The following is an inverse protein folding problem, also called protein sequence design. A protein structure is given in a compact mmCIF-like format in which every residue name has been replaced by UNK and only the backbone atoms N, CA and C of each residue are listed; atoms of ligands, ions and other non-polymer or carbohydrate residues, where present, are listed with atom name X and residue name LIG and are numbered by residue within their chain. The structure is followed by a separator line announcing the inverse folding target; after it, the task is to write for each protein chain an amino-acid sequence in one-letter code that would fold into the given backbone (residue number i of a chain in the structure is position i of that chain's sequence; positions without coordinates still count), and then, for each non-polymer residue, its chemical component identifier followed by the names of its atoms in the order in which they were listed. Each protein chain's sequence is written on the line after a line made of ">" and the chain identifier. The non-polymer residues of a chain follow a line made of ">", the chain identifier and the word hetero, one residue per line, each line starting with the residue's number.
data_IF_160074947710
#
_entry.id   IF_160074947710
#
_cell.length_a   1.000
_cell.length_b   1.000
_cell.length_c   1.000
_cell.angle_alpha   90.00
_cell.angle_beta   90.00
_cell.angle_gamma   90.00
#
_symmetry.space_group_name_H-M   'P 1'
#
loop_
_entity.id
_entity.type
_entity.pdbx_description
1 polymer ?
#
# COMPACT_ATOMS: atom_id res chain seq x y z
N UNK A 1 4.38 -5.92 -28.15
CA UNK A 1 3.98 -5.37 -27.76
C UNK A 1 5.14 -4.16 -26.73
N UNK A 2 5.15 -2.49 -27.53
CA UNK A 2 5.73 -1.56 -26.29
C UNK A 2 4.69 -1.41 -25.13
N UNK A 3 5.16 -1.17 -24.02
CA UNK A 3 4.47 -0.89 -22.94
C UNK A 3 3.63 0.73 -23.40
N UNK A 4 3.75 1.24 -24.22
CA UNK A 4 2.63 2.43 -24.39
C UNK A 4 1.89 1.96 -25.16
N UNK A 5 2.32 0.65 -26.63
CA UNK A 5 0.83 0.33 -27.24
C UNK A 5 -0.07 -0.45 -26.46
N UNK A 6 0.59 -1.31 -25.46
CA UNK A 6 -0.85 -1.75 -24.60
C UNK A 6 -1.46 -0.49 -24.13
N UNK A 7 -0.62 0.19 -22.89
CA UNK A 7 -1.54 1.59 -22.79
C UNK A 7 -2.53 1.82 -23.31
N UNK A 8 -2.15 2.65 -24.55
CA UNK A 8 -3.44 2.68 -26.14
C UNK A 8 -4.41 2.03 -26.16
N UNK A 9 -3.88 0.72 -26.53
CA UNK A 9 -4.99 -0.71 -26.84
C UNK A 9 -5.66 -0.79 -25.36
N UNK A 10 -5.65 -0.36 -24.75
CA UNK A 10 -6.30 -0.51 -23.04
C UNK A 10 -7.03 0.73 -23.36
N UNK A 11 -6.86 1.95 -23.35
CA UNK A 11 -7.91 3.10 -23.77
C UNK A 11 -8.76 2.95 -24.77
N UNK A 12 -8.19 2.29 -26.39
CA UNK A 12 -9.20 2.21 -27.21
C UNK A 12 -10.35 1.03 -27.27
N UNK A 13 -10.09 0.46 -26.42
CA UNK A 13 -10.95 -1.01 -25.97
C UNK A 13 -11.97 -0.95 -24.66
N UNK A 14 -11.58 0.30 -23.59
CA UNK A 14 -11.98 0.83 -22.35
C UNK A 14 -13.95 1.26 -22.90
N UNK A 15 -14.86 1.17 -22.19
CA UNK A 15 -15.92 1.47 -22.41
C UNK A 15 -16.01 3.01 -22.28
N UNK A 16 -16.85 3.65 -23.72
CA UNK A 16 -16.73 5.11 -23.32
C UNK A 16 -17.49 5.81 -22.39
N UNK A 17 -18.09 5.33 -21.53
CA UNK A 17 -18.02 6.07 -20.25
C UNK A 17 -17.16 5.93 -18.96
N UNK A 18 -15.75 5.32 -19.13
CA UNK A 18 -14.78 5.71 -18.63
C UNK A 18 -14.08 5.86 -18.98
N UNK A 19 -13.88 6.92 -20.66
CA UNK A 19 -13.26 8.12 -20.53
C UNK A 19 -13.82 9.45 -20.56
N UNK A 20 -15.13 9.54 -20.20
CA UNK A 20 -15.45 10.79 -19.80
C UNK A 20 -15.23 11.68 -21.14
N UNK A 21 -15.40 11.72 -22.08
CA UNK A 21 -15.45 12.26 -22.94
C UNK A 21 -14.00 12.19 -23.73
N UNK A 22 -12.79 11.75 -23.70
CA UNK A 22 -11.40 12.08 -23.60
C UNK A 22 -11.59 10.73 -24.64
N UNK A 23 -11.19 11.27 -26.06
CA UNK A 23 -10.33 10.27 -27.07
C UNK A 23 -9.18 10.07 -26.44
N UNK A 24 -8.97 8.66 -26.76
CA UNK A 24 -7.69 7.45 -26.36
C UNK A 24 -6.56 8.20 -27.05
N UNK A 25 -6.38 9.07 -28.31
CA UNK A 25 -5.30 9.77 -28.97
C UNK A 25 -4.75 11.06 -28.08
N UNK A 26 -5.77 11.64 -27.37
CA UNK A 26 -5.57 12.81 -26.78
C UNK A 26 -4.96 12.72 -25.38
N UNK A 27 -4.49 11.27 -24.86
CA UNK A 27 -4.08 11.45 -23.70
C UNK A 27 -2.40 10.61 -24.03
N UNK A 28 -1.90 12.23 -24.23
CA UNK A 28 -0.83 11.84 -24.40
C UNK A 28 0.40 13.21 -23.32
N UNK A 29 -0.25 13.23 -22.21
CA UNK A 29 0.76 13.87 -21.03
C UNK A 29 -0.13 13.97 -19.87
N UNK A 30 1.00 13.61 -18.75
CA UNK A 30 0.09 14.02 -17.34
C UNK A 30 -1.30 14.30 -17.32
N UNK A 31 -1.27 15.32 -17.95
CA UNK A 31 -2.38 16.51 -17.81
C UNK A 31 -3.44 16.22 -18.12
N UNK A 32 -3.39 15.62 -19.45
CA UNK A 32 -4.25 14.21 -20.33
C UNK A 32 -4.74 13.00 -19.56
N UNK A 33 -3.84 12.76 -18.84
CA UNK A 33 -4.14 11.67 -18.34
C UNK A 33 -5.18 11.92 -16.79
N UNK A 34 -4.85 12.96 -16.23
CA UNK A 34 -5.35 13.39 -15.30
C UNK A 34 -6.84 13.98 -15.38
N UNK A 35 -7.71 13.98 -16.48
CA UNK A 35 -9.02 14.02 -17.56
C UNK A 35 -9.68 13.23 -17.22
N UNK A 36 -8.87 11.79 -16.97
CA UNK A 36 -9.55 10.34 -17.04
C UNK A 36 -10.25 9.74 -15.48
N UNK A 37 -11.74 9.53 -15.35
CA UNK A 37 -12.25 9.25 -14.10
C UNK A 37 -10.87 8.00 -13.20
N UNK A 38 -10.68 8.05 -12.25
CA UNK A 38 -10.91 7.27 -11.10
C UNK A 38 -11.23 6.26 -11.06
N UNK A 39 -10.80 4.73 -11.95
CA UNK A 39 -11.52 3.65 -11.39
C UNK A 39 -11.43 3.36 -10.04
N UNK A 40 -12.49 3.01 -9.00
CA UNK A 40 -12.52 2.71 -7.83
C UNK A 40 -12.44 0.92 -7.93
N UNK A 41 -11.88 0.86 -6.69
CA UNK A 41 -11.79 -1.10 -6.41
C UNK A 41 -13.54 -1.48 -6.44
N UNK A 42 -14.58 -0.42 -5.82
CA UNK A 42 -15.92 -0.82 -5.75
C UNK A 42 -16.62 -0.90 -7.29
N UNK A 43 -16.00 -0.46 -8.35
CA UNK A 43 -16.63 -0.26 -9.70
C UNK A 43 -16.27 -1.74 -10.51
N UNK A 44 -14.77 -1.59 -10.18
CA UNK A 44 -14.22 -3.08 -10.71
C UNK A 44 -15.06 -4.28 -10.12
N UNK A 45 -15.34 -4.20 -9.00
CA UNK A 45 -15.85 -5.18 -8.62
C UNK A 45 -17.38 -5.49 -8.92
N UNK A 46 -17.98 -4.31 -9.25
CA UNK A 46 -19.46 -4.23 -9.83
C UNK A 46 -19.21 -4.43 -11.12
N UNK A 47 -18.51 -4.57 -11.73
CA UNK A 47 -18.31 -4.57 -13.17
C UNK A 47 -18.06 -6.36 -13.27
N UNK A 48 -17.07 -6.84 -12.91
CA UNK A 48 -17.02 -8.18 -12.38
C UNK A 48 -18.25 -9.05 -12.66
N UNK A 49 -18.72 -8.66 -11.55
CA UNK A 49 -20.15 -9.06 -10.98
C UNK A 49 -21.41 -8.90 -11.54
N UNK A 50 -21.38 -7.81 -12.45
CA UNK A 50 -22.27 -8.06 -13.99
C UNK A 50 -21.74 -8.72 -15.03
N UNK A 51 -20.61 -8.43 -15.34
CA UNK A 51 -19.86 -9.72 -16.34
C UNK A 51 -19.96 -11.23 -16.14
N UNK A 52 -20.23 -11.49 -15.25
CA UNK A 52 -20.26 -12.88 -14.42
C UNK A 52 -21.67 -13.20 -14.77
N UNK A 53 -22.63 -12.52 -14.19
CA UNK A 53 -24.18 -12.35 -14.49
C UNK A 53 -24.95 -12.30 -15.74
N UNK A 54 -24.26 -11.86 -16.78
CA UNK A 54 -24.76 -11.46 -17.74
C UNK A 54 -25.21 -12.72 -18.63
N UNK A 55 -26.24 -12.51 -19.20
CA UNK A 55 -27.46 -13.38 -19.89
C UNK A 55 -26.63 -13.61 -21.26
N UNK A 56 -26.08 -14.45 -21.53
CA UNK A 56 -25.25 -14.95 -22.72
C UNK A 56 -23.63 -14.09 -22.15
N UNK A 57 -23.35 -13.98 -21.57
CA UNK A 57 -22.04 -13.36 -20.94
C UNK A 57 -21.23 -13.86 -21.46
N UNK A 58 -19.77 -13.50 -21.57
CA UNK A 58 -18.25 -14.29 -21.74
C UNK A 58 -17.70 -14.90 -20.66
N UNK A 59 -18.59 -14.67 -19.33
CA UNK A 59 -18.21 -15.54 -18.29
C UNK A 59 -16.70 -14.83 -17.83
N UNK A 60 -16.05 -13.60 -18.62
CA UNK A 60 -15.12 -12.91 -18.05
C UNK A 60 -15.25 -12.72 -16.47
N UNK A 61 -14.30 -13.40 -15.65
CA UNK A 61 -14.28 -13.12 -14.44
C UNK A 61 -13.75 -11.57 -14.22
N UNK A 62 -12.90 -11.19 -14.92
CA UNK A 62 -12.10 -9.98 -14.83
C UNK A 62 -12.89 -8.81 -15.45
N UNK A 63 -14.16 -8.97 -15.43
CA UNK A 63 -14.95 -7.65 -15.99
C UNK A 63 -14.52 -6.67 -17.19
N UNK A 64 -14.16 -7.44 -18.46
CA UNK A 64 -13.46 -6.64 -19.30
C UNK A 64 -12.16 -5.97 -18.89
N UNK A 65 -11.32 -5.62 -17.84
CA UNK A 65 -10.45 -5.17 -17.58
C UNK A 65 -8.75 -5.32 -18.03
N UNK A 66 -9.11 -7.34 -18.36
CA UNK A 66 -7.84 -7.87 -18.51
C UNK A 66 -7.64 -8.31 -19.97
N UNK A 67 -6.56 -7.89 -20.84
CA UNK A 67 -6.42 -8.00 -21.87
C UNK A 67 -6.34 -9.58 -22.64
N UNK A 68 -5.84 -10.25 -21.37
CA UNK A 68 -5.99 -12.19 -21.34
C UNK A 68 -6.78 -12.62 -20.61
N UNK A 69 -7.57 -13.68 -21.62
CA UNK A 69 -8.77 -14.25 -20.83
C UNK A 69 -8.24 -14.85 -19.69
N UNK A 70 -8.98 -16.09 -18.85
CA UNK A 70 -8.65 -16.91 -17.97
C UNK A 70 -9.09 -18.32 -18.44
N UNK A 71 -9.03 -18.83 -19.11
CA UNK A 71 -9.25 -20.00 -20.07
C UNK A 71 -8.96 -20.29 -21.40
N UNK A 72 -8.82 -20.28 -22.25
CA UNK A 72 -8.52 -20.66 -23.72
C UNK A 72 -6.75 -20.78 -23.63
N UNK A 73 -6.00 -21.34 -24.34
CA UNK A 73 -4.13 -21.47 -24.48
C UNK A 73 -4.20 -19.75 -24.83
N UNK A 74 -3.31 -18.87 -23.93
CA UNK A 74 -2.56 -18.00 -23.74
C UNK A 74 -3.45 -17.35 -23.22
N UNK A 75 -4.17 -17.47 -21.81
CA UNK A 75 -5.05 -16.88 -20.77
C UNK A 75 -4.21 -16.69 -19.45
N UNK A 76 -4.63 -16.34 -18.61
CA UNK A 76 -4.38 -16.37 -17.52
C UNK A 76 -3.20 -17.47 -16.48
N UNK A 77 -1.95 -17.68 -16.25
CA UNK A 77 -1.81 -18.52 -15.52
C UNK A 77 -2.27 -18.93 -14.44
N UNK A 78 -2.33 -17.92 -13.48
CA UNK A 78 -3.22 -17.72 -12.66
C UNK A 78 -4.61 -17.15 -12.36
N UNK A 79 -5.19 -17.24 -11.62
CA UNK A 79 -6.37 -16.53 -10.93
C UNK A 79 -6.24 -16.02 -9.50
N UNK A 80 -6.40 -15.26 -9.13
CA UNK A 80 -6.34 -14.89 -7.87
C UNK A 80 -7.80 -13.83 -7.70
N UNK A 81 -8.06 -14.12 -6.04
CA UNK A 81 -9.43 -13.18 -5.65
C UNK A 81 -8.83 -12.67 -4.38
N UNK A 82 -8.77 -11.17 -4.38
CA UNK A 82 -9.05 -10.68 -3.34
C UNK A 82 -9.78 -10.11 -2.70
N UNK A 83 -9.29 -9.50 -1.55
CA UNK A 83 -11.39 -9.55 -0.73
C UNK A 83 -12.07 -7.87 -1.63
N UNK A 84 -13.51 -9.00 -1.65
CA UNK A 84 -14.58 -8.22 -2.32
C UNK A 84 -15.52 -9.19 -2.85
N UNK A 85 -15.23 -10.60 -3.70
CA UNK A 85 -14.29 -11.23 -4.59
C UNK A 85 -14.34 -10.20 -5.43
N UNK A 86 -12.76 -9.57 -5.69
CA UNK A 86 -12.23 -9.14 -7.16
C UNK A 86 -11.14 -10.08 -7.62
N UNK A 87 -11.27 -10.86 -8.75
CA UNK A 87 -10.63 -11.48 -9.85
C UNK A 87 -9.48 -10.79 -10.11
N UNK A 88 -8.46 -11.23 -10.11
CA UNK A 88 -7.46 -10.59 -10.66
C UNK A 88 -6.44 -11.70 -11.56
N UNK A 89 -6.14 -11.32 -12.84
CA UNK A 89 -5.19 -12.47 -13.69
C UNK A 89 -3.47 -12.79 -13.27
N UNK A 90 -2.93 -13.32 -13.27
CA UNK A 90 -1.35 -13.68 -13.58
C UNK A 90 -1.00 -14.14 -15.30
N UNK A 91 -0.37 -13.12 -15.76
CA UNK A 91 0.14 -13.49 -16.89
C UNK A 91 1.30 -14.29 -16.76
N UNK A 92 1.82 -14.31 -18.19
CA UNK A 92 3.05 -15.32 -18.18
C UNK A 92 4.43 -14.56 -18.17
N UNK A 93 4.91 -13.42 -17.78
CA UNK A 93 6.00 -12.56 -17.64
C UNK A 93 6.71 -13.22 -16.42
N UNK A 94 8.31 -13.31 -16.77
CA UNK A 94 8.81 -13.51 -15.77
C UNK A 94 8.59 -13.35 -14.43
N UNK A 95 8.33 -11.85 -14.10
CA UNK A 95 8.27 -11.01 -12.65
C UNK A 95 7.17 -9.76 -13.07
N UNK A 96 6.07 -10.81 -13.64
CA UNK A 96 4.68 -10.04 -14.41
C UNK A 96 4.28 -9.08 -13.04
N UNK A 97 4.66 -9.22 -11.63
CA UNK A 97 4.12 -7.86 -11.13
C UNK A 97 5.18 -7.07 -10.56
N UNK A 98 6.62 -6.77 -11.57
CA UNK A 98 7.82 -6.02 -11.45
C UNK A 98 8.79 -6.64 -9.77
N UNK A 99 8.69 -7.34 -9.10
CA UNK A 99 8.42 -7.33 -7.51
C UNK A 99 10.78 -7.48 -7.58
N UNK A 100 11.08 -7.77 -8.77
CA UNK A 100 12.34 -7.85 -8.76
C UNK A 100 13.34 -6.89 -8.26
N UNK A 101 12.65 -5.60 -8.24
CA UNK A 101 13.80 -4.62 -8.30
C UNK A 101 13.09 -3.98 -6.95
N UNK A 102 12.36 -4.60 -6.61
CA UNK A 102 12.58 -4.23 -4.54
C UNK A 102 13.20 -5.23 -3.50
N UNK A 103 13.27 -7.02 -4.58
CA UNK A 103 14.25 -7.39 -3.50
C UNK A 103 15.64 -7.37 -4.12
N UNK A 104 15.98 -6.89 -5.30
CA UNK A 104 17.39 -6.08 -5.53
C UNK A 104 18.19 -5.18 -4.93
N UNK A 105 16.84 -4.31 -4.40
CA UNK A 105 17.27 -2.94 -3.70
C UNK A 105 17.72 -3.67 -2.25
N UNK A 106 16.81 -4.65 -1.68
CA UNK A 106 16.92 -4.97 -0.70
C UNK A 106 17.53 -5.82 -0.15
N UNK A 107 18.29 -6.12 -1.28
CA UNK A 107 20.05 -6.71 -1.30
C UNK A 107 19.68 -8.36 -1.41
N UNK A 108 19.12 -8.23 -2.18
CA UNK A 108 19.00 -9.68 -2.30
C UNK A 108 19.50 -9.87 -3.98
N UNK A 109 20.10 -11.51 -3.90
CA UNK A 109 21.47 -11.46 -5.36
C UNK A 109 20.98 -13.18 -5.36
N UNK A 110 21.34 -13.38 -7.32
CA UNK A 110 21.28 -14.80 -7.46
C UNK A 110 21.55 -15.55 -6.38
N UNK A 111 21.39 -16.80 -6.22
CA UNK A 111 21.70 -17.78 -5.01
C UNK A 111 21.37 -17.83 -4.00
N UNK A 112 20.96 -16.54 -3.53
CA UNK A 112 20.53 -16.47 -2.15
C UNK A 112 19.05 -17.29 -2.20
N UNK A 113 18.82 -17.70 -0.92
CA UNK A 113 17.27 -18.19 -0.17
C UNK A 113 16.85 -17.34 0.31
N UNK A 114 15.20 -16.95 -0.59
CA UNK A 114 14.32 -16.47 0.35
C UNK A 114 13.18 -16.77 1.20
N UNK A 115 12.90 -16.83 2.29
CA UNK A 115 12.19 -17.64 3.12
C UNK A 115 11.15 -16.12 3.03
N UNK A 116 9.91 -16.40 1.74
CA UNK A 116 8.54 -15.96 1.72
C UNK A 116 7.60 -16.45 3.02
N UNK A 117 6.95 -15.55 3.66
CA UNK A 117 5.87 -15.86 4.45
C UNK A 117 4.76 -14.94 4.01
N UNK A 118 4.20 -14.71 2.26
CA UNK A 118 2.99 -13.68 2.17
C UNK A 118 2.30 -14.99 1.92
N UNK A 119 1.15 -14.60 1.65
CA UNK A 119 0.06 -15.70 1.85
C UNK A 119 -0.04 -16.00 0.42
N UNK A 120 0.15 -17.60 0.23
CA UNK A 120 -0.25 -18.80 -1.09
C UNK A 120 -2.03 -18.54 -1.49
N UNK A 121 -2.63 -17.62 -0.25
CA UNK A 121 -4.04 -18.67 -0.51
C UNK A 121 -5.00 -17.33 -1.26
N UNK A 122 -5.25 -17.65 -2.25
CA UNK A 122 -6.45 -16.87 -3.05
C UNK A 122 -6.07 -15.51 -3.47
N UNK A 123 -4.92 -14.50 -2.58
CA UNK A 123 -4.25 -13.63 -3.27
C UNK A 123 -2.97 -13.49 -3.40
N UNK A 124 -2.64 -13.11 -4.71
CA UNK A 124 -1.31 -12.75 -5.42
C UNK A 124 0.35 -12.89 -4.04
N UNK A 125 0.24 -12.33 -3.05
CA UNK A 125 1.26 -11.89 -2.23
C UNK A 125 2.19 -13.13 -2.52
N UNK A 126 2.04 -14.03 -2.08
CA UNK A 126 3.41 -14.92 -2.23
C UNK A 126 3.87 -15.33 -3.56
N UNK A 127 3.27 -14.93 -4.22
CA UNK A 127 3.15 -15.79 -5.65
C UNK A 127 4.46 -14.28 -6.35
N UNK A 128 3.34 -13.58 -6.27
CA UNK A 128 4.14 -11.90 -6.82
C UNK A 128 5.60 -11.71 -6.26
N UNK A 129 5.79 -11.94 -4.62
CA UNK A 129 7.31 -12.27 -4.29
C UNK A 129 8.28 -13.83 -5.06
N UNK A 130 7.65 -14.71 -5.05
CA UNK A 130 8.03 -16.19 -5.66
C UNK A 130 8.37 -15.86 -7.11
N UNK A 131 7.65 -15.27 -7.75
CA UNK A 131 8.26 -14.59 -9.26
C UNK A 131 9.43 -13.71 -9.63
N UNK A 132 9.40 -12.86 -8.53
CA UNK A 132 10.61 -11.52 -8.48
C UNK A 132 11.64 -12.60 -7.62
N UNK A 133 11.33 -13.29 -7.15
CA UNK A 133 12.51 -13.70 -6.47
C UNK A 133 13.51 -14.37 -7.16
N UNK A 134 12.70 -15.60 -8.25
CA UNK A 134 13.18 -15.98 -9.29
C UNK A 134 13.77 -15.29 -10.27
N UNK A 135 13.04 -14.03 -10.79
CA UNK A 135 13.57 -13.25 -11.80
C UNK A 135 14.80 -12.86 -11.35
N UNK A 136 15.17 -12.56 -9.89
CA UNK A 136 16.51 -12.23 -9.22
C UNK A 136 17.49 -13.30 -9.13
N UNK A 137 17.17 -14.29 -9.45
CA UNK A 137 17.93 -15.97 -9.46
C UNK A 137 17.63 -16.49 -8.08
N UNK A 138 17.30 -15.88 -7.59
CA UNK A 138 17.03 -16.69 -5.98
C UNK A 138 16.47 -17.60 -5.97
N UNK A 139 16.45 -19.00 -4.71
CA UNK A 139 15.45 -19.60 -4.20
C UNK A 139 14.10 -19.43 -3.87
N UNK A 140 13.45 -20.28 -3.73
CA UNK A 140 12.25 -19.44 -2.39
C UNK A 140 11.64 -20.79 -1.42
N UNK A 141 11.75 -20.58 -0.21
CA UNK A 141 10.82 -21.37 0.87
C UNK A 141 9.81 -20.58 1.28
N UNK A 142 9.14 -21.57 0.31
CA UNK A 142 7.31 -20.91 0.56
C UNK A 142 6.64 -21.31 1.76
N UNK A 143 7.09 -20.49 3.14
CA UNK A 143 6.62 -20.81 4.52
C UNK A 143 5.26 -20.22 4.35
N UNK A 144 4.73 -19.06 4.05
CA UNK A 144 3.18 -18.86 4.07
C UNK A 144 2.96 -17.88 5.42
N UNK A 145 1.65 -18.10 5.66
CA UNK A 145 1.30 -17.47 6.56
C UNK A 145 1.10 -18.61 7.80
N UNK A 146 0.75 -18.00 8.99
CA UNK A 146 1.04 -18.84 10.34
C UNK A 146 1.81 -20.14 10.88
N UNK A 147 1.74 -20.93 11.52
CA UNK A 147 2.87 -22.10 11.19
C UNK A 147 4.06 -21.74 11.82
N UNK A 148 4.49 -19.86 12.91
CA UNK A 148 5.55 -19.99 13.33
C UNK A 148 6.83 -21.00 13.71
N UNK A 149 6.12 -21.78 14.55
CA UNK A 149 7.26 -22.96 14.88
C UNK A 149 7.81 -23.53 13.48
N UNK A 150 7.07 -24.46 13.47
CA UNK A 150 7.70 -25.13 11.87
C UNK A 150 8.52 -24.23 10.91
N UNK A 151 8.02 -22.76 10.63
CA UNK A 151 8.72 -21.83 9.93
C UNK A 151 9.93 -21.72 10.58
N UNK A 152 10.27 -21.51 12.06
CA UNK A 152 11.54 -21.07 12.70
C UNK A 152 12.56 -22.62 12.66
N UNK A 153 11.62 -23.48 12.48
CA UNK A 153 12.54 -24.94 12.78
C UNK A 153 13.13 -24.91 11.21
N UNK A 154 12.42 -24.65 10.19
CA UNK A 154 12.69 -25.17 8.84
C UNK A 154 13.78 -23.96 8.36
N UNK A 155 13.25 -22.59 8.73
CA UNK A 155 14.61 -21.96 8.45
C UNK A 155 16.26 -21.54 9.25
N UNK A 156 15.87 -22.58 10.49
CA UNK A 156 17.25 -23.17 11.13
C UNK A 156 17.83 -23.98 9.91
N UNK A 157 17.12 -25.11 9.87
CA UNK A 157 17.61 -25.83 8.55
C UNK A 157 18.28 -25.38 7.63
N UNK A 158 16.87 -24.89 6.65
CA UNK A 158 17.35 -24.13 5.72
C UNK A 158 18.54 -22.73 5.16
N UNK A 159 18.57 -22.46 6.13
CA UNK A 159 19.13 -21.19 7.13
C UNK A 159 19.07 -19.70 5.62
N UNK A 160 18.06 -19.58 5.24
CA UNK A 160 18.04 -18.30 4.62
C UNK A 160 18.64 -17.22 4.74
N UNK A 161 18.81 -16.57 3.30
CA UNK A 161 19.67 -15.36 3.60
C UNK A 161 18.70 -14.39 3.91
N UNK A 162 17.38 -13.96 3.36
CA UNK A 162 16.40 -13.13 3.56
C UNK A 162 15.11 -13.19 3.42
N UNK A 163 14.81 -12.48 3.90
CA UNK A 163 12.74 -12.52 4.07
C UNK A 163 12.11 -12.05 3.22
N UNK A 164 11.10 -12.48 3.14
CA UNK A 164 10.05 -11.34 1.89
C UNK A 164 8.71 -11.98 3.33
N UNK A 165 7.85 -10.74 3.49
CA UNK A 165 6.51 -11.00 4.46
C UNK A 165 6.18 -9.26 4.63
N UNK A 166 5.07 -9.90 5.92
CA UNK A 166 5.01 -8.75 6.60
C UNK A 166 5.85 -8.41 7.85
N UNK A 167 5.96 -7.12 7.98
CA UNK A 167 6.81 -6.60 9.18
C UNK A 167 7.03 -7.15 10.19
N UNK A 168 5.27 -7.51 10.78
CA UNK A 168 5.06 -7.78 11.51
C UNK A 168 5.26 -9.01 12.14
N UNK A 169 5.19 -10.17 11.06
CA UNK A 169 5.10 -11.48 11.12
C UNK A 169 6.53 -11.52 11.26
N UNK A 170 7.45 -11.12 10.26
CA UNK A 170 9.08 -11.14 10.67
C UNK A 170 9.18 -11.26 12.22
N UNK A 171 8.74 -9.97 12.83
CA UNK A 171 9.01 -10.17 14.37
C UNK A 171 8.72 -11.08 15.28
N UNK A 172 6.93 -11.92 15.03
CA UNK A 172 6.49 -12.93 15.30
C UNK A 172 7.74 -14.05 15.21
N UNK A 173 8.37 -14.47 14.05
CA UNK A 173 9.30 -15.62 13.56
C UNK A 173 10.12 -15.68 14.79
N UNK A 174 10.96 -13.58 14.93
CA UNK A 174 11.96 -13.85 15.00
C UNK A 174 12.04 -14.18 16.90
N UNK A 175 10.71 -13.71 17.32
CA UNK A 175 10.64 -13.84 18.62
C UNK A 175 10.20 -15.30 19.02
N UNK A 176 9.47 -15.66 18.36
CA UNK A 176 9.08 -17.47 18.09
C UNK A 176 10.90 -18.31 18.11
N UNK A 177 11.34 -17.79 17.43
CA UNK A 177 12.69 -18.13 17.31
C UNK A 177 13.77 -18.14 19.02
N UNK A 178 13.62 -16.95 19.15
CA UNK A 178 14.26 -16.54 20.47
C UNK A 178 13.60 -17.48 21.96
N UNK A 179 12.27 -17.20 21.99
CA UNK A 179 11.36 -18.33 22.81
C UNK A 179 11.83 -19.99 23.00
N UNK A 180 12.43 -20.30 21.54
CA UNK A 180 12.73 -22.09 21.53
C UNK A 180 14.34 -22.15 21.71
N UNK A 181 14.96 -21.21 21.78
CA UNK A 181 16.59 -21.15 21.38
C UNK A 181 17.36 -21.50 20.36
N UNK A 182 16.44 -20.83 19.14
CA UNK A 182 16.82 -21.37 17.89
C UNK A 182 17.32 -20.10 16.77
N UNK A 183 18.19 -20.14 17.10
CA UNK A 183 18.80 -18.93 16.24
C UNK A 183 18.65 -18.70 14.99
N UNK A 184 18.70 -17.80 14.35
CA UNK A 184 18.48 -17.74 12.66
C UNK A 184 19.20 -16.77 12.21
N UNK A 185 20.44 -16.83 12.49
CA UNK A 185 21.94 -15.64 11.84
C UNK A 185 21.80 -15.54 10.46
N UNK A 186 21.65 -16.55 9.68
CA UNK A 186 21.42 -16.37 8.09
C UNK A 186 20.74 -15.28 7.65
N UNK A 187 19.60 -14.97 8.45
CA UNK A 187 18.46 -14.09 7.88
C UNK A 187 19.00 -12.68 8.19
N UNK A 188 19.80 -12.06 6.91
CA UNK A 188 20.17 -10.81 7.24
C UNK A 188 19.12 -9.97 6.29
N UNK A 189 18.87 -9.72 5.36
CA UNK A 189 18.23 -9.23 4.94
C UNK A 189 16.83 -9.17 4.76
N UNK A 190 15.51 -8.22 4.44
CA UNK A 190 14.33 -8.18 4.39
C UNK A 190 14.25 -7.95 3.47
N UNK A 191 13.14 -7.87 2.65
CA UNK A 191 12.17 -6.79 1.99
C UNK A 191 10.45 -7.09 3.30
N UNK A 192 9.85 -6.31 3.21
CA UNK A 192 8.58 -6.07 4.07
C UNK A 192 7.51 -5.01 3.07
N UNK A 193 6.55 -5.61 3.37
CA UNK A 193 5.11 -4.63 2.44
C UNK A 193 4.06 -5.24 3.36
N UNK A 194 2.99 -4.94 2.60
CA UNK A 194 1.60 -5.34 3.12
C UNK A 194 1.09 -4.25 4.33
N UNK A 195 1.71 -3.57 5.22
CA UNK A 195 1.74 -2.67 6.44
C UNK A 195 2.35 -2.04 6.63
N UNK A 196 2.34 -0.94 7.83
CA UNK A 196 3.15 -0.31 8.01
C UNK A 196 4.60 -0.56 8.91
N UNK A 197 5.73 -0.37 8.48
CA UNK A 197 7.10 -0.47 9.08
C UNK A 197 7.64 0.60 9.51
N UNK A 198 7.05 0.59 11.24
CA UNK A 198 7.36 1.82 11.96
C UNK A 198 9.00 2.10 12.00
N UNK A 199 9.61 2.97 12.30
CA UNK A 199 11.05 3.45 12.94
C UNK A 199 11.17 2.71 14.06
N UNK A 200 11.10 2.09 15.08
CA UNK A 200 10.92 1.38 16.11
C UNK A 200 11.17 -0.24 15.88
N UNK A 201 9.90 -0.52 15.07
CA UNK A 201 10.78 -1.84 14.36
C UNK A 201 11.84 -2.50 13.33
N UNK A 202 11.58 -1.46 12.83
CA UNK A 202 13.16 -1.23 11.88
C UNK A 202 14.52 -1.47 13.08
N UNK A 203 14.71 -0.28 13.52
CA UNK A 203 15.16 -0.11 14.71
C UNK A 203 15.93 -1.42 15.45
N UNK A 204 14.54 -2.18 15.79
CA UNK A 204 14.75 -3.62 16.10
C UNK A 204 15.30 -4.46 15.62
N UNK A 205 14.65 -4.64 14.10
CA UNK A 205 15.42 -5.58 13.29
C UNK A 205 17.18 -5.28 12.87
N UNK A 206 17.21 -3.96 13.16
CA UNK A 206 18.79 -3.44 12.54
C UNK A 206 19.67 -3.86 14.08
N UNK A 207 18.79 -4.10 14.90
CA UNK A 207 19.57 -3.89 15.77
C UNK A 207 20.03 -6.21 16.30
N UNK A 208 19.29 -6.69 15.56
CA UNK A 208 19.35 -8.16 15.35
C UNK A 208 20.77 -8.80 13.59
N UNK A 209 21.16 -7.23 13.50
CA UNK A 209 21.62 -6.97 12.01
C UNK A 209 21.13 -7.95 11.08
N UNK A 210 19.32 -7.14 10.80
CA UNK A 210 18.71 -7.00 9.65
C UNK A 210 18.52 -6.29 9.33
N UNK A 211 18.91 -6.18 7.24
CA UNK A 211 18.50 -5.01 7.03
C UNK A 211 17.53 -5.12 6.36
N UNK A 212 16.29 -4.44 7.03
CA UNK A 212 14.63 -4.45 6.49
C UNK A 212 14.47 -3.34 5.09
N UNK A 213 13.89 -3.69 4.27
CA UNK A 213 13.17 -2.53 3.24
C UNK A 213 12.03 -2.88 3.06
N UNK A 214 11.24 -2.03 2.68
CA UNK A 214 9.97 -1.49 2.46
C UNK A 214 9.47 -1.46 1.04
N UNK A 215 8.32 -2.52 0.85
CA UNK A 215 7.91 -1.80 -0.56
C UNK A 215 6.32 -1.71 -0.57
N UNK A 216 5.81 -0.94 -1.63
CA UNK A 216 4.11 -0.69 -1.51
C UNK A 216 3.92 -1.29 -2.75
N UNK A 217 2.98 -2.36 -2.95
CA UNK A 217 2.22 -2.94 -3.39
C UNK A 217 1.43 -3.86 -3.55
N UNK A 218 0.61 -3.87 -4.49
CA UNK A 218 -1.57 -4.31 -4.17
C UNK A 218 -1.52 -5.52 -4.67
N UNK A 219 -1.83 -6.42 -4.38
CA UNK A 219 -2.68 -7.50 -5.53
C UNK A 219 -3.46 -7.26 -6.66
N UNK A 220 -4.03 -5.84 -6.79
CA UNK A 220 -4.74 -5.08 -8.43
C UNK A 220 -3.29 -4.49 -8.85
N UNK A 221 -1.99 -4.17 -8.34
CA UNK A 221 -1.41 -3.17 -9.43
C UNK A 221 0.20 -4.01 -9.56
N UNK A 222 0.77 -4.87 -8.57
CA UNK A 222 1.50 -5.30 -8.59
C UNK A 222 2.92 -4.31 -7.04
N UNK A 223 4.04 -4.57 -8.22
CA UNK A 223 4.75 -3.33 -7.18
C UNK A 223 4.17 -1.45 -7.82
N UNK A 224 4.25 -0.97 -7.04
CA UNK A 224 4.21 0.39 -7.30
C UNK A 224 5.02 1.06 -6.97
N UNK A 225 5.67 1.05 -5.64
CA UNK A 225 7.52 2.03 -5.11
C UNK A 225 7.89 0.71 -4.48
N UNK A 226 9.31 1.45 -4.07
CA UNK A 226 10.39 0.22 -3.35
C UNK A 226 11.39 1.41 -2.82
N UNK A 227 11.62 0.50 -1.42
CA UNK A 227 13.15 1.47 -0.56
C UNK A 227 14.00 0.66 -1.27
N UNK A 228 15.12 1.73 -1.25
CA UNK A 228 16.97 1.75 -1.50
C UNK A 228 17.72 1.97 -0.27
N UNK A 229 19.10 1.54 -0.45
CA UNK A 229 19.57 2.00 0.69
C UNK A 229 20.00 3.24 1.15
N UNK A 230 19.20 4.55 0.42
CA UNK A 230 18.58 5.90 0.71
C UNK A 230 18.19 6.14 1.92
N UNK A 231 17.34 5.09 2.61
CA UNK A 231 16.05 5.38 3.18
C UNK A 231 15.24 6.58 3.13
N UNK A 232 15.54 7.27 1.84
CA UNK A 232 14.55 8.71 2.21
C UNK A 232 12.98 8.39 0.80
N UNK A 233 12.83 7.44 1.26
CA UNK A 233 10.95 7.63 0.68
C UNK A 233 10.78 6.27 -0.19
N UNK A 234 10.07 6.19 -0.98
CA UNK A 234 10.02 4.81 -2.10
C UNK A 234 10.12 5.25 -3.57
N UNK A 235 11.37 4.61 -4.15
CA UNK A 235 11.26 5.13 -5.64
C UNK A 235 9.98 4.50 -6.64
N UNK A 236 9.73 5.03 -7.37
CA UNK A 236 8.70 4.48 -8.11
C UNK A 236 9.25 2.97 -9.01
N UNK A 237 8.53 2.29 -9.17
CA UNK A 237 8.35 1.43 -10.30
C UNK A 237 8.13 2.06 -11.84
N UNK A 238 9.63 2.17 -12.75
CA UNK A 238 9.25 2.50 -13.85
C UNK A 238 8.04 1.88 -15.03
N UNK A 239 7.28 1.16 -14.51
CA UNK A 239 6.31 0.42 -15.47
C UNK A 239 4.62 1.07 -14.89
N UNK A 240 4.61 2.20 -13.61
CA UNK A 240 3.46 2.80 -13.47
C UNK A 240 3.73 3.96 -13.65
N UNK A 241 2.61 4.46 -13.83
CA UNK A 241 2.53 6.52 -13.47
C UNK A 241 1.71 6.19 -12.39
N UNK A 242 2.34 7.16 -11.53
CA UNK A 242 1.19 8.05 -9.92
C UNK A 242 1.11 9.10 -10.00
N UNK A 243 0.02 9.02 -9.75
CA UNK A 243 -0.37 10.81 -9.22
C UNK A 243 -0.62 10.81 -8.19
N UNK A 244 -0.64 11.62 -7.13
CA UNK A 244 -1.08 12.10 -6.03
C UNK A 244 -2.35 13.24 -6.09
N UNK A 245 -3.16 12.89 -5.94
CA UNK A 245 -4.64 13.51 -5.77
C UNK A 245 -5.33 14.04 -4.68
N UNK A 246 -6.07 14.92 -4.48
CA UNK A 246 -7.43 15.49 -3.54
C UNK A 246 -8.20 14.24 -2.99
N UNK A 247 -8.71 13.50 -2.55
CA UNK A 247 -9.33 12.40 -1.96
C UNK A 247 -10.93 12.58 -2.08
N UNK A 248 -11.29 12.18 -3.33
CA UNK A 248 -12.68 12.19 -3.52
C UNK A 248 -13.03 13.08 -4.85
N UNK A 249 -11.71 13.46 -5.58
CA UNK A 249 -12.08 14.77 -6.66
C UNK A 249 -11.29 14.07 -7.62
N UNK A 250 -10.12 13.55 -7.56
CA UNK A 250 -9.06 13.20 -8.69
C UNK A 250 -8.02 13.89 -9.16
N UNK A 251 -8.44 15.25 -8.89
CA UNK A 251 -7.40 16.65 -8.84
C UNK A 251 -5.85 16.51 -8.37
N UNK A 252 -4.86 16.29 -9.46
CA UNK A 252 -3.56 16.16 -9.12
C UNK A 252 -2.97 17.35 -7.70
N UNK A 253 -2.39 17.17 -6.59
CA UNK A 253 -2.03 17.98 -5.66
C UNK A 253 -0.61 18.64 -6.26
N UNK A 254 -0.15 19.29 -5.65
CA UNK A 254 1.17 19.76 -5.53
C UNK A 254 2.09 18.75 -5.04
N UNK A 255 3.49 18.66 -5.83
CA UNK A 255 4.35 18.24 -5.17
C UNK A 255 4.46 18.27 -3.76
N UNK A 256 4.42 17.47 -2.76
CA UNK A 256 4.84 17.47 -1.23
C UNK A 256 3.16 17.48 -0.47
N UNK A 257 2.48 18.03 -1.25
CA UNK A 257 1.15 17.89 -0.30
C UNK A 257 0.45 16.01 -0.57
N UNK A 258 -0.18 15.81 0.60
CA UNK A 258 -0.53 14.47 0.79
C UNK A 258 -1.80 14.39 0.06
N UNK A 259 -2.01 13.36 0.00
CA UNK A 259 -3.37 12.70 -1.39
C UNK A 259 -3.16 11.72 -1.36
N UNK A 260 -4.68 10.93 -2.15
CA UNK A 260 -4.61 9.61 -2.54
C UNK A 260 -3.42 9.59 -3.61
N UNK A 261 -3.35 8.26 -3.39
CA UNK A 261 -2.48 7.53 -4.22
C UNK A 261 -3.25 6.71 -5.97
N UNK A 262 -3.05 7.51 -6.94
CA UNK A 262 -3.74 6.94 -7.87
C UNK A 262 -2.68 6.22 -8.93
N UNK A 263 -3.17 4.89 -9.64
CA UNK A 263 -1.70 4.15 -10.05
C UNK A 263 -2.20 3.97 -11.65
N UNK A 264 -1.80 4.40 -12.47
CA UNK A 264 -2.09 3.82 -14.01
C UNK A 264 -0.55 2.61 -14.22
N UNK A 265 -1.15 1.25 -14.63
CA UNK A 265 0.07 0.74 -14.99
C UNK A 265 0.22 0.22 -16.58
N UNK A 266 1.25 -0.18 -16.91
CA UNK A 266 1.70 -0.45 -17.98
C UNK A 266 1.92 -1.63 -18.39
N UNK A 267 1.44 -2.39 -17.46
CA UNK A 267 0.57 -3.85 -17.87
C UNK A 267 0.07 -4.49 -18.62
N UNK A 268 0.70 -4.79 -20.02
CA UNK A 268 -0.23 -5.08 -21.19
C UNK A 268 -1.04 -6.25 -21.21
N UNK A 269 -1.11 -7.27 -20.05
CA UNK A 269 -2.11 -8.27 -19.48
C UNK A 269 -2.99 -7.78 -18.68
N UNK A 270 -2.89 -6.84 -17.92
CA UNK A 270 -4.03 -5.84 -17.17
C UNK A 270 -3.72 -4.77 -16.82
N UNK A 271 -3.95 -3.81 -18.06
CA UNK A 271 -4.06 -2.89 -17.86
C UNK A 271 -4.71 -1.86 -16.86
N UNK A 272 -4.23 -1.21 -15.27
CA UNK A 272 -5.63 -0.72 -14.58
C UNK A 272 -4.91 0.55 -15.22
N UNK A 273 -5.74 1.63 -15.77
CA UNK A 273 -5.35 3.31 -15.92
C UNK A 273 -6.52 4.15 -14.75
N UNK A 274 -5.63 4.70 -13.86
CA UNK A 274 -5.85 5.51 -12.95
C UNK A 274 -6.90 4.93 -11.85
N UNK A 275 -6.22 3.83 -11.18
CA UNK A 275 -6.97 3.03 -10.06
C UNK A 275 -6.52 3.72 -8.92
N UNK A 276 -7.46 3.78 -8.50
CA UNK A 276 -7.54 4.89 -6.93
C UNK A 276 -7.01 3.36 -5.69
N UNK A 277 -5.99 3.87 -5.14
CA UNK A 277 -5.52 2.63 -4.16
C UNK A 277 -6.23 2.78 -3.14
N UNK A 278 -7.18 4.19 -2.64
CA UNK A 278 -7.35 4.68 -1.09
C UNK A 278 -6.39 4.35 -0.04
N UNK A 279 -5.03 4.95 -0.46
CA UNK A 279 -4.27 4.71 0.40
C UNK A 279 -3.36 6.57 0.25
N UNK A 280 -3.11 6.92 1.05
CA UNK A 280 -2.42 8.37 1.27
C UNK A 280 -1.01 8.11 0.87
N UNK A 281 -0.49 9.31 -0.09
CA UNK A 281 1.27 9.23 -0.07
C UNK A 281 1.53 10.88 -0.34
N UNK A 282 2.52 10.77 -0.66
CA UNK A 282 3.16 12.60 -1.14
C UNK A 282 4.20 12.41 -1.83
N UNK A 283 4.22 13.43 -3.19
CA UNK A 283 5.68 13.26 -3.42
C UNK A 283 6.39 13.82 -2.94
N UNK A 284 8.06 13.47 -2.82
CA UNK A 284 9.18 13.25 -2.23
C UNK A 284 9.72 14.48 -3.23
N UNK A 285 10.40 15.54 -3.05
CA UNK A 285 11.15 16.40 -4.32
C UNK A 285 12.35 16.03 -3.95
N UNK A 286 13.45 16.58 -5.12
CA UNK A 286 14.41 15.97 -5.13
C UNK A 286 14.79 14.85 -5.94
N UNK A 287 16.21 14.90 -6.19
CA UNK A 287 17.02 14.05 -6.69
C UNK A 287 16.92 12.74 -5.75
N UNK A 288 17.01 11.84 -6.36
CA UNK A 288 17.28 10.15 -5.44
C UNK A 288 18.84 10.03 -4.54
N UNK A 289 19.26 9.90 -3.85
CA UNK A 289 20.80 10.03 -3.13
C UNK A 289 21.35 8.52 -3.94
N UNK A 290 20.69 7.87 -4.58
CA UNK A 290 21.27 6.45 -4.94
C UNK A 290 21.49 6.83 -6.73
N UNK A 291 21.26 7.96 -7.32
CA UNK A 291 21.46 8.30 -9.06
C UNK A 291 20.30 7.95 -9.66
N UNK A 292 19.16 7.21 -8.73
CA UNK A 292 17.78 6.96 -9.82
C UNK A 292 17.29 8.28 -10.34
N UNK A 293 16.38 8.53 -11.34
CA UNK A 293 15.57 9.38 -12.02
C UNK A 293 14.06 9.48 -11.31
N UNK A 294 13.74 8.13 -11.15
CA UNK A 294 12.48 7.83 -10.53
C UNK A 294 11.88 9.11 -9.43
N UNK A 295 10.67 9.11 -9.49
CA UNK A 295 10.19 9.97 -8.80
C UNK A 295 9.92 9.12 -7.38
N UNK A 296 9.81 9.85 -6.42
CA UNK A 296 9.93 8.99 -5.14
C UNK A 296 8.76 9.46 -4.05
N UNK A 297 8.02 8.39 -3.81
CA UNK A 297 6.97 8.96 -2.87
C UNK A 297 7.21 8.65 -1.30
N UNK A 298 6.82 9.65 -0.20
CA UNK A 298 6.80 9.20 1.23
C UNK A 298 6.47 7.74 1.59
N UNK A 299 6.16 7.08 0.91
CA UNK A 299 5.09 5.65 1.64
C UNK A 299 3.80 6.06 1.72
N UNK A 300 3.81 5.01 2.51
CA UNK A 300 2.21 4.70 3.27
C UNK A 300 2.39 6.22 4.30
N UNK A 301 0.99 6.46 4.26
CA UNK A 301 0.63 7.72 5.39
C UNK A 301 -0.82 7.43 5.65
N UNK A 302 -1.49 6.78 5.35
CA UNK A 302 -2.67 6.11 6.21
C UNK A 302 -4.18 5.60 4.80
N UNK A 303 -4.72 5.64 5.37
CA UNK A 303 -6.19 5.28 4.03
C UNK A 303 -6.66 6.89 3.85
N UNK A 304 -7.34 6.69 2.72
CA UNK A 304 -8.09 8.02 2.28
C UNK A 304 -9.25 8.47 2.95
N UNK A 305 -10.08 6.72 2.89
CA UNK A 305 -11.69 6.90 3.47
C UNK A 305 -11.34 7.10 5.02
N UNK A 306 -10.29 7.36 5.83
CA UNK A 306 -10.14 7.75 7.14
C UNK A 306 -9.85 9.15 6.99
N UNK A 307 -9.39 10.07 5.65
CA UNK A 307 -9.47 11.55 5.44
C UNK A 307 -11.16 12.27 6.26
N UNK A 308 -10.70 13.85 7.30
CA UNK A 308 -11.84 14.18 7.26
C UNK A 308 -11.58 15.10 6.78
N UNK A 309 -13.18 16.22 5.68
CA UNK A 309 -12.78 17.84 5.49
C UNK A 309 -12.87 18.82 7.21
N UNK A 310 -12.36 19.23 7.59
CA UNK A 310 -13.17 20.28 8.50
C UNK A 310 -12.70 21.87 8.26
N UNK A 311 -13.78 22.13 7.94
CA UNK A 311 -13.71 23.66 7.90
C UNK A 311 -12.97 23.93 6.62
N UNK A 312 -13.23 23.00 5.77
CA UNK A 312 -12.55 23.26 4.26
C UNK A 312 -10.61 22.71 4.06
N UNK A 313 -10.51 22.41 5.15
CA UNK A 313 -9.11 21.82 4.94
C UNK A 313 -9.42 19.87 5.35
N UNK A 314 -8.53 19.54 4.84
CA UNK A 314 -7.98 18.06 4.62
C UNK A 314 -7.11 17.17 5.87
N UNK A 315 -8.23 16.69 6.82
CA UNK A 315 -7.72 15.71 8.01
C UNK A 315 -7.61 14.70 7.64
N UNK A 316 -5.91 14.24 8.02
CA UNK A 316 -5.45 12.72 7.88
C UNK A 316 -4.75 11.95 8.77
N UNK A 317 -4.98 10.66 8.43
CA UNK A 317 -4.14 10.14 9.43
C UNK A 317 -2.86 9.98 10.18
N UNK A 318 -2.22 10.34 8.69
CA UNK A 318 -0.59 10.74 8.96
C UNK A 318 -0.52 12.00 9.99
N UNK A 319 -1.19 13.25 10.01
CA UNK A 319 -1.38 14.27 11.14
C UNK A 319 -1.92 13.69 13.03
N UNK A 320 -3.03 12.48 12.59
CA UNK A 320 -2.97 12.06 14.14
C UNK A 320 -1.53 11.51 14.43
N UNK A 321 -0.96 10.50 13.70
CA UNK A 321 0.02 10.19 13.99
C UNK A 321 1.39 11.23 14.12
N UNK A 322 1.71 12.08 13.54
CA UNK A 322 2.53 13.11 14.23
C UNK A 322 2.39 13.78 15.40
N UNK A 323 0.73 14.08 15.74
CA UNK A 323 0.49 14.60 17.37
C UNK A 323 1.12 13.41 18.07
N UNK A 324 0.45 12.08 18.04
CA UNK A 324 0.90 11.39 19.00
C UNK A 324 2.09 11.24 19.37
N UNK A 325 3.22 11.07 17.76
CA UNK A 325 4.72 11.50 18.24
C UNK A 325 5.45 12.22 19.07
N UNK A 326 4.92 13.66 18.93
CA UNK A 326 5.02 14.63 19.34
C UNK A 326 5.43 14.44 21.12
N UNK A 327 4.10 13.66 21.75
CA UNK A 327 3.39 13.47 22.83
C UNK A 327 3.97 12.39 23.32
N UNK A 328 4.81 11.69 24.16
CA UNK A 328 5.18 10.31 24.03
C UNK A 328 4.85 9.88 25.24
N UNK A 329 3.51 10.65 25.93
CA UNK A 329 2.37 9.85 26.96
C UNK A 329 1.31 9.41 26.17
N UNK A 330 1.07 9.78 25.27
CA UNK A 330 0.13 9.31 24.06
C UNK A 330 0.21 7.62 23.79
N UNK A 331 -0.53 6.65 24.06
CA UNK A 331 -0.04 5.43 23.96
C UNK A 331 -0.86 4.87 22.32
N UNK A 332 -2.31 5.72 22.57
CA UNK A 332 -3.39 5.91 20.94
C UNK A 332 -4.27 7.15 20.89
N UNK A 333 -4.40 7.44 19.77
CA UNK A 333 -5.10 8.55 19.59
C UNK A 333 -5.62 8.13 18.80
N UNK A 334 -7.57 8.85 18.38
CA UNK A 334 -8.05 8.76 17.56
C UNK A 334 -8.77 10.27 17.18
N UNK A 335 -9.02 10.66 16.33
CA UNK A 335 -9.73 11.97 16.05
C UNK A 335 -11.12 11.80 15.82
N UNK A 336 -12.40 12.55 16.56
CA UNK A 336 -13.61 12.41 15.95
C UNK A 336 -13.60 13.76 15.54
N UNK A 337 -14.38 13.46 14.36
CA UNK A 337 -15.22 14.88 13.51
C UNK A 337 -16.56 15.02 13.93
N UNK A 338 -17.34 16.18 14.22
CA UNK A 338 -18.52 16.15 15.07
C UNK A 338 -19.25 17.23 14.30
N UNK A 339 -20.00 17.72 14.29
CA UNK A 339 -20.83 18.73 14.38
C UNK A 339 -22.28 18.81 13.27
N UNK A 340 -22.60 20.01 13.13
CA UNK A 340 -23.81 20.19 12.23
C UNK A 340 -23.04 20.95 10.89
N UNK A 341 -23.94 20.74 9.87
CA UNK A 341 -23.26 22.13 8.56
C UNK A 341 -22.85 23.02 9.14
N UNK A 342 -21.36 23.70 8.41
CA UNK A 342 -21.11 24.70 9.06
C UNK A 342 -20.23 24.76 10.21
N UNK A 343 -20.74 23.92 11.27
CA UNK A 343 -19.92 24.02 12.74
C UNK A 343 -19.18 22.86 12.88
N UNK A 344 -18.43 22.66 12.11
CA UNK A 344 -17.23 21.20 12.39
C UNK A 344 -16.38 21.73 13.61
N UNK A 345 -16.67 20.47 14.67
CA UNK A 345 -16.26 20.36 15.51
C UNK A 345 -14.77 19.34 15.64
N UNK A 346 -13.91 19.47 16.11
CA UNK A 346 -12.68 18.35 15.82
C UNK A 346 -12.36 18.06 17.41
N UNK A 347 -12.54 16.79 17.91
CA UNK A 347 -11.67 16.09 18.90
C UNK A 347 -10.55 15.27 18.83
N UNK A 348 -9.38 14.89 19.61
CA UNK A 348 -8.58 14.19 19.90
C UNK A 348 -9.07 13.46 20.73
N UNK A 349 -9.21 12.45 20.60
CA UNK A 349 -9.41 11.39 22.02
C UNK A 349 -8.06 10.38 22.01
N UNK A 350 -7.53 10.60 23.49
CA UNK A 350 -6.06 10.01 23.59
C UNK A 350 -5.87 9.56 24.78
N UNK A 351 -5.30 7.97 23.96
CA UNK A 351 -4.96 6.86 25.49
C UNK A 351 -3.65 7.55 26.51
N UNK A 352 -4.25 7.56 27.98
CA UNK A 352 -2.93 8.26 28.56
C UNK A 352 -2.73 7.07 29.92
N UNK A 353 -1.53 6.56 30.06
CA UNK A 353 -1.23 5.97 31.34
C UNK A 353 -1.35 6.93 32.60
N UNK A 354 -1.08 7.80 32.60
CA UNK A 354 -1.23 8.99 33.90
C UNK A 354 -1.67 10.57 32.92
N UNK A 355 -2.27 11.39 33.71
CA UNK A 355 -2.56 12.72 32.98
C UNK A 355 -1.84 13.55 33.71
N UNK A 356 -1.18 14.06 33.38
CA UNK A 356 -0.01 15.09 33.48
C UNK A 356 -0.69 16.74 33.41
N UNK A 357 -0.38 17.55 34.26
CA UNK A 357 -0.67 18.91 34.47
C UNK A 357 -0.61 19.37 32.99
N UNK A 358 -1.33 20.21 32.23
CA UNK A 358 -1.32 21.19 30.70
C UNK A 358 -1.05 19.93 29.78
N UNK A 359 -1.73 18.85 29.91
CA UNK A 359 -0.71 17.87 28.66
C UNK A 359 -2.07 18.19 27.54
N UNK A 360 -3.31 18.29 27.92
CA UNK A 360 -4.15 18.64 26.76
C UNK A 360 -3.71 20.07 26.28
N UNK A 361 -3.72 21.13 27.07
CA UNK A 361 -3.00 22.04 26.08
C UNK A 361 -1.74 22.12 25.47
N UNK A 362 -0.86 21.41 25.83
CA UNK A 362 0.29 21.07 24.47
C UNK A 362 -0.35 20.46 23.39
N UNK A 363 -0.79 19.44 23.62
CA UNK A 363 -1.65 18.83 22.07
C UNK A 363 -2.47 19.51 21.57
N UNK A 364 -3.41 20.42 22.29
CA UNK A 364 -4.18 21.43 21.62
C UNK A 364 -3.45 22.53 20.75
N UNK A 365 -2.34 22.68 21.30
CA UNK A 365 -1.22 23.76 20.45
C UNK A 365 -0.39 22.97 18.98
N UNK A 366 -0.24 21.42 19.34
CA UNK A 366 0.12 20.84 18.28
C UNK A 366 -0.80 20.16 17.25
N UNK A 367 -1.97 20.04 17.77
CA UNK A 367 -3.39 19.63 16.79
C UNK A 367 -3.01 21.10 15.59
N UNK A 368 -2.60 22.69 16.53
CA UNK A 368 -3.22 23.58 15.66
C UNK A 368 -1.97 23.77 14.55
N UNK A 369 -0.28 23.32 15.17
CA UNK A 369 0.34 23.45 14.50
C UNK A 369 0.44 22.24 13.01
N UNK A 370 -0.08 21.45 13.66
CA UNK A 370 -0.03 19.98 12.07
C UNK A 370 -1.01 20.57 11.69
N UNK A 371 -2.00 20.29 12.09
CA UNK A 371 -3.80 20.08 10.92
C UNK A 371 -3.81 22.01 10.90
N UNK A 372 -3.51 22.87 11.36
CA UNK A 372 -3.71 24.53 11.07
C UNK A 372 -5.04 24.64 11.15
N UNK A 373 -5.78 23.55 12.13
CA UNK A 373 -7.08 23.94 12.90
C UNK A 373 -6.86 23.70 14.20
N UNK A 374 -8.03 24.48 15.11
CA UNK A 374 -8.18 24.17 16.24
C UNK A 374 -9.02 22.70 16.48
N UNK A 375 -8.74 21.93 17.77
CA UNK A 375 -9.02 21.17 17.97
C UNK A 375 -9.27 21.01 19.70
N UNK A 376 -10.41 19.97 19.77
CA UNK A 376 -10.21 20.01 21.66
C UNK A 376 -9.56 18.66 21.93
N UNK A 377 -9.60 18.58 22.99
CA UNK A 377 -8.64 17.06 23.09
C UNK A 377 -8.83 16.87 25.03
N UNK A 378 -9.46 15.48 24.44
CA UNK A 378 -10.16 14.45 25.75
C UNK A 378 -8.96 13.08 25.76
N UNK A 379 -8.47 13.47 27.26
CA UNK A 379 -7.87 12.31 27.69
C UNK A 379 -8.61 11.03 28.25
N UNK A 380 -8.21 9.80 27.95
CA UNK A 380 -9.19 8.57 27.79
C UNK A 380 -7.90 7.78 28.79
N UNK A 381 -8.59 6.87 29.57
CA UNK A 381 -7.53 5.84 30.36
C UNK A 381 -7.16 4.75 29.07
N UNK A 382 -6.23 3.77 29.39
CA UNK A 382 -5.42 3.20 28.21
C UNK A 382 -6.54 1.94 27.68
N UNK A 383 -6.61 1.47 26.80
CA UNK A 383 -7.85 0.46 26.51
C UNK A 383 -9.15 0.97 26.23
N UNK A 384 -9.64 2.18 26.48
CA UNK A 384 -11.01 3.02 26.30
C UNK A 384 -11.53 3.30 24.84
N UNK A 385 -10.06 3.47 23.98
CA UNK A 385 -10.53 4.07 22.44
C UNK A 385 -11.43 2.54 21.84
N UNK A 386 -12.35 2.82 20.97
CA UNK A 386 -12.45 1.35 20.17
C UNK A 386 -11.28 0.82 19.17
N UNK A 387 -11.62 -0.62 19.11
CA UNK A 387 -10.46 -1.19 18.48
C UNK A 387 -10.95 -1.45 16.99
N UNK A 388 -11.43 -0.86 16.26
CA UNK A 388 -12.46 -0.75 15.09
C UNK A 388 -11.26 -0.54 13.96
N UNK A 389 -9.61 -0.12 14.08
CA UNK A 389 -9.06 0.40 12.95
C UNK A 389 -8.89 2.01 12.20
N UNK A 390 -10.04 2.86 12.88
CA UNK A 390 -10.31 3.71 12.66
C UNK A 390 -9.21 4.78 13.22
N UNK A 391 -8.60 5.56 12.61
CA UNK A 391 -8.07 6.77 13.49
C UNK A 391 -8.52 8.01 13.44
N UNK A 392 -9.08 8.45 12.30
CA UNK A 392 -10.36 9.13 11.91
C UNK A 392 -11.92 8.77 12.24
N UNK A 393 -12.43 9.11 12.54
CA UNK A 393 -14.22 8.78 12.33
C UNK A 393 -15.08 10.45 12.32
N UNK A 394 -15.37 10.49 10.99
CA UNK A 394 -16.11 11.29 11.35
C UNK A 394 -17.62 10.82 11.10
N UNK A 395 -18.35 11.28 12.44
CA UNK A 395 -19.48 11.44 12.98
C UNK A 395 -20.65 12.15 13.18
N UNK A 396 -20.75 13.26 11.68
CA UNK A 396 -21.01 14.05 11.41
C UNK A 396 -22.53 13.59 10.61
N UNK A 397 -23.77 13.74 11.11
CA UNK A 397 -25.05 13.16 10.19
C UNK A 397 -25.24 14.81 9.57
N UNK A 398 -25.41 14.06 7.89
CA UNK A 398 -25.92 14.69 7.11
C UNK A 398 -26.94 14.40 6.83
N UNK A 399 -28.46 14.27 7.28
CA UNK A 399 -29.99 14.25 6.92
C UNK A 399 -30.20 15.73 6.02
#
# INVERSE_FOLDING_TARGET
>A
MTAASAFYDALETRPAELLAGVAPGDVVSRAALARLPVTRKHELLLRQHAARNAAGGTRDPFGGYSAIGWRPRGGARRVYASPGPIYEPEGHGTDWWRGARALYAAGLRAGDLVHNSFSYHLTPAGALVETAAHAVGCTVFPGGVGNSELQVHAAADLRPDGYAGTPSFLKVLLDKAEDLGVPLPSMRKALVGGEAFPPSLRDWLAARGIAGYQCYATADLGLVAYETEAREGLVLDEQVIVEIVRPGTGEPVPDGEVGEVIVTTLNPDYPLIRFGTGDLSAVLPGACPTGRTNVRIRGWLGRADQTAKVRGMFVHPGQVADIARRHPEVRRARLVVSGEMADDRMTLQVEVAQQADGLSARIADTIRDVTKLRGEVVLAPPGTLPNDGKVIEDARRYD
#
